data_IF_893088296434
#
_entry.id   IF_893088296434
#
_cell.length_a   1.000
_cell.length_b   1.000
_cell.length_c   1.000
_cell.angle_alpha   90.00
_cell.angle_beta   90.00
_cell.angle_gamma   90.00
#
_symmetry.space_group_name_H-M   'P 1'
#
loop_
_entity.id
_entity.type
_entity.pdbx_description
1 polymer ?
#
# COMPACT_ATOMS: atom_id res chain seq x y z
N UNK A 1 -2.40 0.45 -28.94
CA UNK A 1 -1.39 0.51 -27.65
C UNK A 1 -2.16 -0.83 -26.81
N UNK A 2 -3.29 -0.41 -26.26
CA UNK A 2 -4.17 -2.15 -25.46
C UNK A 2 -3.52 -3.01 -25.65
N UNK A 3 -3.67 -3.48 -26.84
CA UNK A 3 -3.25 -5.13 -27.57
C UNK A 3 -2.04 -4.86 -26.90
N UNK A 4 -0.98 -4.34 -27.53
CA UNK A 4 0.38 -4.29 -26.68
C UNK A 4 0.87 -4.54 -25.52
N UNK A 5 0.22 -3.69 -24.07
CA UNK A 5 0.28 -4.21 -23.22
C UNK A 5 -0.39 -5.51 -22.72
N UNK A 6 -1.36 -5.68 -23.22
CA UNK A 6 -1.87 -7.33 -22.98
C UNK A 6 -0.87 -8.19 -23.43
N UNK A 7 -0.12 -8.09 -24.47
CA UNK A 7 0.99 -9.02 -25.11
C UNK A 7 1.91 -8.93 -23.63
N UNK A 8 2.08 -7.56 -23.44
CA UNK A 8 3.04 -7.87 -22.02
C UNK A 8 3.37 -8.42 -21.04
N UNK A 9 1.43 -7.92 -20.45
CA UNK A 9 1.01 -8.99 -19.67
C UNK A 9 0.60 -10.72 -19.46
N UNK A 10 0.38 -11.08 -20.97
CA UNK A 10 0.40 -12.74 -21.04
C UNK A 10 1.93 -13.21 -20.84
N UNK A 11 2.58 -12.60 -21.12
CA UNK A 11 4.03 -12.87 -20.55
C UNK A 11 4.60 -13.10 -19.30
N UNK A 12 3.83 -12.13 -18.42
CA UNK A 12 4.80 -11.67 -17.07
C UNK A 12 3.22 -12.12 -16.10
N UNK A 13 1.77 -12.80 -16.43
CA UNK A 13 0.32 -12.94 -15.67
C UNK A 13 1.32 -13.73 -14.51
N UNK A 14 0.37 -13.65 -13.50
CA UNK A 14 0.93 -14.33 -12.21
C UNK A 14 0.24 -15.71 -12.17
N UNK A 15 -0.51 -16.57 -13.24
CA UNK A 15 -1.35 -17.58 -13.53
C UNK A 15 0.10 -18.58 -14.50
N UNK A 16 0.76 -17.70 -14.74
CA UNK A 16 1.88 -18.54 -15.39
C UNK A 16 3.32 -19.37 -14.80
N UNK A 17 3.61 -20.41 -14.66
CA UNK A 17 5.14 -20.99 -14.13
C UNK A 17 5.77 -19.79 -13.85
N UNK A 18 5.97 -19.88 -12.67
CA UNK A 18 7.68 -19.24 -12.00
C UNK A 18 8.38 -18.64 -12.95
N UNK A 19 9.31 -20.12 -13.11
CA UNK A 19 10.36 -20.33 -13.99
C UNK A 19 10.30 -18.81 -15.35
N UNK A 20 9.48 -19.56 -16.50
CA UNK A 20 8.42 -18.32 -16.93
C UNK A 20 8.62 -16.98 -17.30
N UNK A 21 7.64 -16.53 -16.00
CA UNK A 21 7.36 -15.56 -16.11
C UNK A 21 8.99 -14.78 -15.17
N UNK A 22 9.34 -15.13 -14.52
CA UNK A 22 11.29 -14.74 -13.89
C UNK A 22 12.01 -14.50 -15.30
N UNK A 23 11.90 -15.22 -16.17
CA UNK A 23 12.77 -15.47 -17.33
C UNK A 23 12.06 -14.14 -18.39
N UNK A 24 10.99 -14.10 -18.34
CA UNK A 24 10.08 -12.59 -19.16
C UNK A 24 10.39 -11.46 -18.45
N UNK A 25 10.51 -11.33 -16.88
CA UNK A 25 10.45 -10.21 -16.01
C UNK A 25 12.15 -9.44 -16.69
N UNK A 26 13.21 -10.42 -16.21
CA UNK A 26 14.51 -10.25 -16.83
C UNK A 26 15.25 -9.94 -18.24
N UNK A 27 14.28 -10.24 -18.98
CA UNK A 27 14.54 -9.94 -20.81
C UNK A 27 13.63 -8.58 -20.85
N UNK A 28 12.81 -8.20 -20.45
CA UNK A 28 12.30 -7.26 -20.36
C UNK A 28 13.19 -6.14 -19.64
N UNK A 29 13.92 -6.20 -18.76
CA UNK A 29 14.35 -5.82 -18.27
C UNK A 29 15.70 -4.84 -18.55
N UNK A 30 16.40 -5.92 -19.40
CA UNK A 30 17.20 -5.92 -20.53
C UNK A 30 16.88 -5.24 -21.78
N UNK A 31 16.44 -5.40 -21.76
CA UNK A 31 15.43 -4.85 -23.12
C UNK A 31 14.93 -3.23 -23.22
N UNK A 32 15.18 -2.55 -21.57
CA UNK A 32 14.46 -1.85 -21.47
C UNK A 32 13.20 -1.52 -21.71
N UNK A 33 12.40 -2.65 -21.51
CA UNK A 33 10.81 -2.42 -21.78
C UNK A 33 10.27 -1.85 -20.25
N UNK A 34 10.91 -2.45 -19.23
CA UNK A 34 10.44 -1.54 -18.20
C UNK A 34 10.35 -0.06 -18.10
N UNK A 35 11.29 0.02 -18.16
CA UNK A 35 12.02 1.72 -18.17
C UNK A 35 10.88 2.26 -19.30
N UNK A 36 10.68 2.02 -20.73
CA UNK A 36 9.64 2.36 -21.48
C UNK A 36 8.08 2.72 -20.76
N UNK A 37 7.45 1.59 -20.00
CA UNK A 37 6.38 1.41 -19.67
C UNK A 37 6.50 2.34 -18.34
N UNK A 38 7.49 3.18 -17.62
CA UNK A 38 8.09 3.77 -16.96
C UNK A 38 7.84 5.13 -17.06
N UNK A 39 8.11 5.68 -18.46
CA UNK A 39 7.98 7.09 -19.13
C UNK A 39 6.73 7.02 -19.71
N UNK A 40 6.17 6.69 -20.26
CA UNK A 40 4.61 6.26 -20.18
C UNK A 40 4.03 6.62 -18.79
N UNK A 41 4.45 6.17 -17.85
CA UNK A 41 3.62 5.96 -16.53
C UNK A 41 3.51 7.54 -16.11
N UNK A 42 4.95 7.97 -16.69
CA UNK A 42 5.35 9.54 -15.91
C UNK A 42 5.18 10.71 -17.06
N UNK A 43 4.34 10.16 -18.23
CA UNK A 43 4.49 10.98 -19.09
C UNK A 43 2.87 11.72 -19.11
N UNK A 44 2.81 13.27 -19.39
CA UNK A 44 1.79 14.12 -19.18
C UNK A 44 0.69 13.86 -20.87
N UNK A 45 -0.66 14.00 -20.43
CA UNK A 45 -1.68 13.63 -21.54
C UNK A 45 -1.55 11.93 -22.14
N UNK A 46 -1.50 11.15 -21.06
CA UNK A 46 -1.60 9.66 -21.38
C UNK A 46 -2.89 9.23 -21.41
N UNK A 47 -4.36 8.53 -22.27
CA UNK A 47 -5.40 8.86 -21.73
C UNK A 47 -5.28 7.58 -20.31
N UNK A 48 -6.77 7.95 -20.16
CA UNK A 48 -6.75 7.59 -18.60
C UNK A 48 -7.09 5.83 -18.67
N UNK A 49 -7.71 5.40 -19.58
CA UNK A 49 -7.83 3.61 -20.17
C UNK A 49 -6.33 2.98 -19.96
N UNK A 50 -5.83 3.88 -21.12
CA UNK A 50 -3.92 3.62 -21.30
C UNK A 50 -3.07 3.58 -20.12
N UNK A 51 -3.15 4.77 -19.22
CA UNK A 51 -2.43 4.68 -18.02
C UNK A 51 -2.70 3.69 -17.13
N UNK A 52 -3.74 3.31 -17.21
CA UNK A 52 -4.61 2.30 -16.07
C UNK A 52 -3.82 0.91 -16.90
N UNK A 53 -4.20 0.52 -17.77
CA UNK A 53 -3.51 -0.82 -18.06
C UNK A 53 -1.56 -0.78 -18.47
N UNK A 54 -1.49 0.63 -18.47
CA UNK A 54 -0.23 0.80 -18.14
C UNK A 54 0.80 0.40 -16.67
N UNK A 55 -0.17 1.00 -15.72
CA UNK A 55 0.30 0.40 -14.64
C UNK A 55 0.17 -0.84 -14.07
N UNK A 56 -1.00 -1.74 -14.71
CA UNK A 56 -1.37 -3.01 -14.40
C UNK A 56 -0.03 -3.73 -15.43
N UNK A 57 0.52 -3.35 -16.54
CA UNK A 57 1.78 -4.03 -17.08
C UNK A 57 2.68 -4.03 -16.07
N UNK A 58 3.31 -2.47 -15.70
CA UNK A 58 4.49 -2.41 -14.84
C UNK A 58 4.21 -3.20 -13.56
N UNK A 59 3.32 -3.43 -12.66
CA UNK A 59 3.49 -4.09 -11.80
C UNK A 59 3.53 -5.67 -12.03
N UNK A 60 2.48 -6.20 -13.14
CA UNK A 60 3.25 -7.97 -13.53
C UNK A 60 4.54 -7.74 -13.97
N UNK A 61 4.92 -7.13 -14.75
CA UNK A 61 6.42 -6.73 -14.43
C UNK A 61 7.48 -6.55 -13.38
N UNK A 62 7.21 -6.10 -12.07
CA UNK A 62 8.10 -5.84 -11.33
C UNK A 62 7.65 -7.15 -10.18
N UNK A 63 6.66 -7.92 -10.41
CA UNK A 63 6.00 -8.06 -9.07
C UNK A 63 6.71 -9.58 -8.70
N UNK A 64 7.63 -9.52 -7.97
CA UNK A 64 8.41 -10.27 -7.11
C UNK A 64 9.73 -10.90 -7.85
N UNK A 65 10.41 -9.62 -8.83
CA UNK A 65 11.60 -9.58 -9.28
C UNK A 65 12.51 -8.24 -8.50
N UNK A 66 13.29 -8.46 -7.95
CA UNK A 66 13.81 -7.23 -7.10
C UNK A 66 14.39 -6.40 -7.58
N UNK A 67 15.31 -6.63 -8.86
CA UNK A 67 15.55 -5.90 -9.69
C UNK A 67 14.92 -4.80 -10.31
N UNK A 68 13.73 -5.49 -10.76
CA UNK A 68 12.35 -4.66 -11.89
C UNK A 68 11.89 -3.98 -10.59
N UNK A 69 11.82 -4.17 -9.43
CA UNK A 69 11.16 -3.47 -8.36
C UNK A 69 12.06 -2.33 -7.57
N UNK A 70 13.52 -2.36 -7.70
CA UNK A 70 14.64 -1.30 -7.42
C UNK A 70 14.14 -0.58 -8.37
N UNK A 71 14.27 -0.98 -9.65
CA UNK A 71 13.93 -0.07 -10.82
C UNK A 71 13.16 0.72 -10.47
N UNK A 72 11.43 0.50 -10.36
CA UNK A 72 10.44 1.15 -9.97
C UNK A 72 10.80 1.80 -8.97
N UNK A 73 11.64 1.46 -7.72
CA UNK A 73 10.81 2.26 -6.83
C UNK A 73 12.29 3.88 -7.04
N UNK A 74 13.08 3.68 -8.01
CA UNK A 74 14.03 4.90 -8.46
C UNK A 74 13.53 5.90 -9.37
N UNK A 75 12.26 5.34 -10.14
CA UNK A 75 11.17 6.13 -10.66
C UNK A 75 10.90 7.65 -10.00
N UNK A 76 10.94 8.73 -10.58
CA UNK A 76 10.93 9.74 -10.26
C UNK A 76 9.92 10.72 -11.25
N UNK A 77 8.91 11.42 -11.06
CA UNK A 77 7.69 11.88 -11.47
C UNK A 77 8.51 13.28 -12.18
N UNK A 78 8.55 13.87 -13.08
CA UNK A 78 8.56 15.41 -13.59
C UNK A 78 7.93 16.43 -12.97
N UNK A 79 8.10 16.37 -11.28
CA UNK A 79 7.61 17.69 -10.66
C UNK A 79 8.79 18.49 -10.77
N UNK A 80 7.97 19.44 -9.83
CA UNK A 80 9.19 20.69 -8.95
C UNK A 80 8.53 20.54 -7.43
N UNK A 81 9.01 20.56 -6.94
CA UNK A 81 10.35 19.24 -7.06
C UNK A 81 9.63 17.65 -7.56
N UNK A 82 11.12 17.09 -7.55
CA UNK A 82 10.83 15.76 -8.31
C UNK A 82 9.80 14.36 -7.02
N UNK A 83 8.92 13.94 -7.69
CA UNK A 83 8.53 13.04 -6.29
C UNK A 83 8.69 11.48 -6.90
N UNK A 84 8.81 10.78 -5.88
CA UNK A 84 9.11 9.04 -6.34
C UNK A 84 7.62 8.65 -7.44
N UNK A 85 7.60 7.32 -7.55
CA UNK A 85 6.46 7.55 -8.46
C UNK A 85 5.60 6.92 -7.49
N UNK A 86 6.21 5.94 -6.81
CA UNK A 86 5.33 5.48 -5.66
C UNK A 86 4.21 6.35 -4.84
N UNK A 87 5.09 7.49 -4.42
CA UNK A 87 4.06 8.47 -3.74
C UNK A 87 3.39 9.11 -4.56
N UNK A 88 3.46 9.26 -5.96
CA UNK A 88 2.14 9.67 -6.97
C UNK A 88 1.19 8.90 -7.68
N UNK A 89 1.52 7.66 -7.36
CA UNK A 89 0.32 6.72 -7.48
C UNK A 89 -0.23 6.40 -6.19
N UNK A 90 0.07 6.28 -5.33
CA UNK A 90 -0.70 6.57 -3.36
C UNK A 90 -0.85 7.85 -3.26
N UNK A 91 -0.93 9.04 -4.01
CA UNK A 91 -1.65 10.07 -4.36
C UNK A 91 -3.32 9.80 -5.19
N UNK A 92 -2.61 9.38 -6.07
CA UNK A 92 -3.85 9.07 -7.05
C UNK A 92 -5.21 8.02 -6.64
N UNK A 93 -4.01 7.02 -5.90
CA UNK A 93 -5.02 5.87 -4.89
C UNK A 93 -5.94 6.51 -4.06
N UNK A 94 -5.68 7.19 -3.24
CA UNK A 94 -6.63 8.12 -1.87
C UNK A 94 -7.23 9.38 -2.59
N UNK A 95 -7.37 9.55 -3.76
CA UNK A 95 -7.81 10.90 -4.12
C UNK A 95 -9.43 10.32 -5.17
N UNK A 96 -10.01 11.04 -4.32
CA UNK A 96 -12.10 10.43 -4.43
C UNK A 96 -12.38 10.85 -6.21
N UNK A 97 -11.57 11.81 -6.41
CA UNK A 97 -11.77 12.39 -8.17
C UNK A 97 -11.31 11.41 -9.10
N UNK A 98 -10.41 10.01 -8.79
CA UNK A 98 -9.94 9.68 -9.43
C UNK A 98 -10.82 8.22 -9.95
N UNK A 99 -11.15 7.89 -11.48
CA UNK A 99 -11.63 6.59 -11.22
C UNK A 99 -11.44 5.27 -10.71
N UNK A 100 -12.29 4.57 -10.63
CA UNK A 100 -12.04 3.21 -9.44
C UNK A 100 -11.01 2.31 -10.02
N UNK A 101 -11.20 2.34 -11.61
CA UNK A 101 -10.16 1.37 -12.07
C UNK A 101 -8.84 1.70 -11.86
N UNK A 102 -8.48 3.16 -12.12
CA UNK A 102 -7.57 3.46 -11.95
C UNK A 102 -6.52 3.29 -10.40
N UNK A 103 -7.86 3.84 -9.30
CA UNK A 103 -7.37 3.34 -7.90
C UNK A 103 -6.87 1.94 -7.77
N UNK A 104 -8.04 1.04 -7.93
CA UNK A 104 -7.40 -0.44 -8.24
C UNK A 104 -6.05 -0.60 -8.94
N UNK A 105 -5.79 -0.40 -10.26
CA UNK A 105 -4.32 0.01 -10.68
C UNK A 105 -3.38 0.00 -9.94
N UNK A 106 -3.72 1.56 -9.43
CA UNK A 106 -2.12 1.54 -7.79
C UNK A 106 -2.12 1.23 -6.91
N UNK A 107 -3.07 0.48 -6.53
CA UNK A 107 -3.08 -0.63 -5.25
C UNK A 107 -1.96 -2.20 -5.72
N UNK A 108 -2.96 -2.60 -6.64
CA UNK A 108 -2.41 -3.40 -7.70
C UNK A 108 -0.61 -3.85 -7.65
N UNK A 109 -0.41 -2.56 -8.54
CA UNK A 109 1.19 -2.16 -8.72
C UNK A 109 1.92 -1.83 -7.22
N UNK A 110 1.03 -1.40 -6.33
CA UNK A 110 2.07 -1.25 -4.79
C UNK A 110 2.10 -2.54 -4.09
N UNK A 111 0.95 -3.59 -4.22
CA UNK A 111 1.23 -4.71 -4.08
C UNK A 111 1.97 -5.48 -4.62
N UNK A 112 2.31 -5.33 -6.02
CA UNK A 112 3.26 -6.08 -6.57
C UNK A 112 4.75 -5.83 -6.52
N UNK A 113 5.03 -3.95 -6.31
CA UNK A 113 6.21 -3.63 -5.43
C UNK A 113 6.61 -4.41 -4.43
N UNK A 114 5.57 -4.43 -3.29
CA UNK A 114 6.27 -5.27 -1.95
C UNK A 114 6.15 -6.42 -2.22
N UNK A 115 5.54 -7.15 -2.90
CA UNK A 115 5.64 -8.73 -3.38
C UNK A 115 7.00 -9.40 -3.01
N UNK A 116 7.15 -10.01 -1.61
CA UNK A 116 8.25 -10.58 -1.56
C UNK A 116 9.48 -9.77 -1.69
N UNK A 117 9.42 -8.13 -1.43
CA UNK A 117 10.21 -7.43 -0.99
C UNK A 117 10.80 -6.86 0.04
N UNK A 118 10.90 -7.73 1.25
CA UNK A 118 11.30 -7.00 2.63
C UNK A 118 11.43 -6.04 3.01
N UNK A 119 12.38 -5.44 2.04
CA UNK A 119 13.34 -3.80 2.00
C UNK A 119 12.47 -2.95 1.25
N UNK A 120 11.83 -3.21 0.67
CA UNK A 120 10.72 -2.22 0.29
C UNK A 120 9.14 -2.28 1.28
N UNK A 121 8.86 -3.08 1.71
CA UNK A 121 8.15 -3.16 2.98
C UNK A 121 8.83 -2.39 4.02
N UNK A 122 10.05 -2.43 4.27
CA UNK A 122 10.52 -1.59 5.64
C UNK A 122 10.83 -0.54 5.60
N UNK A 123 10.75 -0.08 3.88
CA UNK A 123 11.01 1.17 3.35
C UNK A 123 9.57 1.93 3.63
N UNK A 124 8.63 1.70 3.57
CA UNK A 124 7.10 1.30 4.13
C UNK A 124 6.89 1.94 5.28
N UNK A 125 7.14 1.39 6.03
CA UNK A 125 7.14 0.97 7.84
C UNK A 125 8.13 1.87 8.29
N UNK A 126 8.78 2.22 7.92
CA UNK A 126 10.02 3.07 8.42
C UNK A 126 9.25 4.53 8.44
N UNK A 127 9.14 4.79 7.35
CA UNK A 127 8.36 6.29 6.96
C UNK A 127 6.84 6.76 7.98
N UNK A 128 6.59 5.80 8.40
CA UNK A 128 5.48 5.93 9.64
C UNK A 128 5.99 5.91 10.94
N UNK A 129 7.47 5.31 11.69
CA UNK A 129 8.25 5.37 12.94
C UNK A 129 8.58 6.68 13.01
N UNK A 130 8.54 7.35 14.19
CA UNK A 130 8.95 8.54 14.74
C UNK A 130 10.33 9.04 14.45
N UNK A 131 10.58 9.66 13.60
CA UNK A 131 12.21 9.70 13.02
C UNK A 131 12.35 11.29 13.49
N UNK A 132 13.83 11.01 13.93
CA UNK A 132 14.68 12.68 14.66
C UNK A 132 14.72 13.77 13.27
N UNK A 133 14.79 13.66 12.33
CA UNK A 133 15.08 13.86 10.93
C UNK A 133 14.09 14.92 10.60
N UNK A 134 14.49 16.04 10.05
CA UNK A 134 13.98 17.21 9.51
C UNK A 134 13.73 17.72 8.54
N UNK A 135 13.07 16.60 7.52
CA UNK A 135 12.17 16.55 6.37
C UNK A 135 10.81 16.70 6.19
N UNK A 136 10.14 17.52 7.17
CA UNK A 136 8.78 17.68 6.87
C UNK A 136 7.71 18.23 6.15
N UNK A 137 9.03 18.72 4.94
CA UNK A 137 8.22 19.24 3.67
C UNK A 137 7.85 18.16 2.32
N UNK A 138 8.14 17.20 2.44
CA UNK A 138 7.94 16.08 1.59
C UNK A 138 6.84 15.02 1.73
N UNK A 139 6.03 14.97 1.38
CA UNK A 139 4.94 14.00 1.90
C UNK A 139 5.26 12.36 1.37
N UNK A 140 5.25 11.63 2.44
CA UNK A 140 5.68 10.46 3.09
C UNK A 140 5.33 9.31 2.45
N UNK A 141 5.15 7.89 1.95
CA UNK A 141 4.38 6.82 1.64
C UNK A 141 3.16 6.87 2.98
N UNK A 142 3.98 6.45 4.46
CA UNK A 142 3.47 6.15 5.60
C UNK A 142 2.06 7.13 5.77
N UNK A 143 2.97 8.92 5.48
CA UNK A 143 1.36 10.17 5.68
C UNK A 143 0.37 10.05 4.40
N UNK A 144 0.68 9.29 3.27
CA UNK A 144 -0.42 8.90 2.44
C UNK A 144 -1.43 8.03 2.73
N UNK A 145 -0.82 6.96 3.29
CA UNK A 145 -1.27 5.16 4.01
C UNK A 145 -2.59 6.45 5.13
N UNK A 146 -1.44 6.82 6.10
CA UNK A 146 -2.34 6.92 7.36
C UNK A 146 -3.70 8.65 6.53
N UNK A 147 -3.44 9.18 5.67
CA UNK A 147 -4.14 10.06 5.38
C UNK A 147 -5.53 9.28 4.62
N UNK A 148 -5.16 8.10 3.84
CA UNK A 148 -6.61 7.41 3.51
C UNK A 148 -7.44 6.74 4.51
N UNK A 149 -6.35 6.06 5.44
CA UNK A 149 -7.15 5.17 6.16
C UNK A 149 -8.19 6.22 7.37
N UNK A 150 -7.82 7.10 7.68
CA UNK A 150 -8.41 8.36 8.35
C UNK A 150 -8.99 9.17 7.62
N UNK A 151 -9.10 9.02 6.48
CA UNK A 151 -10.19 9.85 5.40
C UNK A 151 -11.81 9.51 5.88
N UNK A 152 -12.96 10.46 5.46
CA UNK A 152 -14.26 9.99 5.09
C UNK A 152 -14.41 9.51 3.88
N UNK A 153 -13.79 9.16 2.97
CA UNK A 153 -13.65 8.00 2.19
C UNK A 153 -13.62 6.36 2.06
N UNK A 154 -14.70 5.90 2.26
CA UNK A 154 -14.69 4.34 2.41
C UNK A 154 -13.55 4.04 1.63
N UNK A 155 -13.53 4.10 0.32
CA UNK A 155 -12.77 3.28 -0.83
C UNK A 155 -11.35 3.56 -0.19
N UNK A 156 -10.69 4.87 0.01
CA UNK A 156 -9.43 5.53 0.65
C UNK A 156 -8.86 4.62 1.95
N UNK A 157 -10.16 4.46 2.84
CA UNK A 157 -9.85 3.36 3.79
C UNK A 157 -9.20 2.17 3.67
N UNK A 158 -10.28 2.02 2.81
CA UNK A 158 -9.80 0.24 2.60
C UNK A 158 -8.61 0.17 1.44
N UNK A 159 -7.99 0.32 0.63
CA UNK A 159 -7.36 1.06 -0.37
C UNK A 159 -5.79 0.93 0.45
N UNK A 160 -5.85 2.02 2.11
CA UNK A 160 -4.63 2.32 2.86
C UNK A 160 -4.60 1.03 3.94
N UNK A 161 -5.64 0.57 3.89
CA UNK A 161 -5.66 -0.75 4.94
C UNK A 161 -4.94 -1.78 4.31
N UNK A 162 -5.41 -2.01 3.11
CA UNK A 162 -4.70 -2.99 2.39
C UNK A 162 -3.45 -2.96 1.98
N UNK A 163 -2.84 -1.49 1.32
CA UNK A 163 -1.76 -1.22 1.39
C UNK A 163 -0.78 -1.17 2.22
N UNK A 164 -0.96 -0.83 3.66
CA UNK A 164 -0.25 -1.37 4.87
C UNK A 164 -0.46 -2.75 5.24
N UNK A 165 -1.48 -3.38 5.06
CA UNK A 165 -1.75 -5.21 4.97
C UNK A 165 -0.41 -5.75 4.28
N UNK A 166 -0.07 -5.32 3.22
CA UNK A 166 0.93 -5.49 2.30
C UNK A 166 2.10 -5.13 2.59
N UNK A 167 2.39 -4.28 3.07
CA UNK A 167 3.73 -4.08 3.91
C UNK A 167 4.61 -4.73 5.37
N UNK A 168 3.11 -5.48 5.75
CA UNK A 168 3.29 -6.68 6.29
C UNK A 168 3.18 -8.10 6.61
N UNK A 169 2.90 -8.24 5.14
CA UNK A 169 2.73 -9.86 4.81
C UNK A 169 3.98 -10.34 4.70
N UNK A 170 4.26 -11.67 5.21
CA UNK A 170 5.21 -12.62 5.85
C UNK A 170 6.30 -12.06 6.39
N UNK A 171 6.15 -10.81 7.18
CA UNK A 171 7.27 -9.96 7.81
C UNK A 171 6.53 -10.27 8.95
N UNK A 172 7.28 -11.04 10.08
CA UNK A 172 6.70 -10.84 11.74
C UNK A 172 7.53 -9.07 12.24
N UNK A 173 9.15 -9.10 11.91
CA UNK A 173 9.50 -7.72 12.33
C UNK A 173 9.10 -6.62 12.12
N UNK A 174 8.30 -6.79 10.79
CA UNK A 174 7.81 -5.16 10.61
C UNK A 174 6.35 -5.00 10.97
N UNK A 175 5.85 -6.62 11.47
CA UNK A 175 4.58 -6.31 12.34
C UNK A 175 5.00 -5.79 13.72
N UNK A 176 5.93 -6.25 14.10
CA UNK A 176 6.27 -5.43 16.06
C UNK A 176 7.10 -4.03 15.85
N UNK A 177 7.76 -3.53 14.56
CA UNK A 177 7.69 -2.05 14.65
C UNK A 177 6.54 -1.48 14.04
N UNK A 178 5.85 -1.74 13.44
CA UNK A 178 4.53 -1.28 13.63
C UNK A 178 3.84 -0.88 14.77
N UNK A 179 3.89 -1.57 15.45
CA UNK A 179 3.42 -1.21 16.95
C UNK A 179 3.90 0.29 17.72
N UNK A 180 5.18 0.42 17.45
CA UNK A 180 5.58 1.51 17.52
C UNK A 180 5.55 3.12 17.31
N UNK A 181 4.42 3.19 16.26
CA UNK A 181 3.65 3.99 15.49
C UNK A 181 3.08 4.63 16.14
N UNK A 182 3.33 5.88 16.81
CA UNK A 182 2.26 6.91 17.60
C UNK A 182 1.76 8.02 16.24
N UNK A 183 0.66 8.13 16.51
CA UNK A 183 -0.28 9.08 15.89
C UNK A 183 -0.65 10.56 16.77
N UNK A 184 0.08 11.40 16.48
CA UNK A 184 -0.61 12.72 17.26
C UNK A 184 -2.06 12.87 17.57
N UNK A 185 -2.40 13.48 19.08
CA UNK A 185 -3.91 13.87 18.92
C UNK A 185 -3.96 15.20 19.39
N UNK A 186 -5.78 15.19 18.83
CA UNK A 186 -5.93 16.75 18.95
C UNK A 186 -5.48 17.23 20.13
N UNK A 187 -5.47 18.60 20.53
CA UNK A 187 -5.27 19.30 21.78
C UNK A 187 -4.58 18.40 22.43
N UNK A 188 -3.12 18.12 22.06
CA UNK A 188 -2.18 17.95 23.21
C UNK A 188 -1.99 16.89 24.35
N UNK A 189 -3.00 15.84 24.04
CA UNK A 189 -3.26 14.32 24.71
C UNK A 189 -2.14 13.84 24.44
N UNK A 190 -2.22 12.79 25.04
CA UNK A 190 -1.10 11.59 25.42
C UNK A 190 -1.35 11.28 23.68
N UNK A 191 -0.76 10.62 22.94
CA UNK A 191 -0.17 10.19 21.47
C UNK A 191 -0.41 8.68 21.43
N UNK A 192 -1.52 8.29 21.06
CA UNK A 192 -1.95 6.88 20.37
C UNK A 192 -1.35 6.37 19.35
N UNK A 193 -1.17 4.74 19.73
CA UNK A 193 -0.92 4.10 18.75
C UNK A 193 -1.61 3.95 17.43
N UNK A 194 -0.91 3.18 16.41
CA UNK A 194 -1.62 3.26 15.23
C UNK A 194 -2.69 1.95 15.06
N UNK A 195 -2.38 0.95 16.32
CA UNK A 195 -3.39 -0.20 16.53
C UNK A 195 -4.30 0.31 17.21
N UNK A 196 -4.21 0.97 18.06
CA UNK A 196 -5.42 1.65 18.98
C UNK A 196 -6.23 2.54 18.42
N UNK A 197 -5.57 3.33 17.38
CA UNK A 197 -6.51 4.25 16.84
C UNK A 197 -7.47 2.88 15.46
N UNK A 198 -6.77 1.76 15.14
CA UNK A 198 -7.41 1.14 13.53
C UNK A 198 -8.59 0.60 15.03
N UNK A 199 -8.63 0.03 16.01
CA UNK A 199 -9.22 -0.76 17.07
C UNK A 199 -10.55 0.68 17.39
N UNK A 200 -10.08 1.88 17.68
CA UNK A 200 -11.63 3.65 17.93
C UNK A 200 -12.03 3.32 16.08
N UNK A 201 -11.46 3.40 14.98
CA UNK A 201 -12.00 3.82 13.64
C UNK A 201 -13.58 2.24 13.92
N UNK A 202 -12.95 1.02 13.93
CA UNK A 202 -13.44 0.25 13.76
C UNK A 202 -14.94 0.25 15.21
N UNK A 203 -14.72 1.11 16.26
CA UNK A 203 -15.74 1.08 17.13
C UNK A 203 -16.64 2.18 16.77
N UNK A 204 -16.24 3.14 15.77
CA UNK A 204 -16.93 4.40 14.85
C UNK A 204 -18.26 3.63 14.48
N UNK A 205 -19.63 4.47 14.49
CA UNK A 205 -20.72 4.14 14.02
C UNK A 205 -20.30 4.73 12.82
N UNK A 206 -19.24 5.95 12.44
CA UNK A 206 -19.61 6.61 10.98
C UNK A 206 -18.58 5.75 10.20
N UNK A 207 -17.75 4.95 10.82
CA UNK A 207 -16.86 3.83 9.66
C UNK A 207 -17.75 2.99 8.88
N UNK A 208 -18.01 3.20 8.02
CA UNK A 208 -18.44 2.68 6.82
C UNK A 208 -18.55 1.07 6.97
N UNK A 209 -19.11 -0.13 6.78
CA UNK A 209 -19.13 -1.30 6.65
C UNK A 209 -18.03 -1.76 6.00
N UNK A 210 -17.57 -0.77 4.29
CA UNK A 210 -16.48 -1.11 3.78
C UNK A 210 -15.32 -1.61 4.17
N UNK A 211 -15.10 0.25 4.91
CA UNK A 211 -14.09 0.47 5.70
C UNK A 211 -13.59 -0.33 6.77
N UNK A 212 -14.44 -0.94 7.70
CA UNK A 212 -14.49 -1.88 8.31
C UNK A 212 -13.82 -3.15 8.07
N UNK A 213 -14.43 -3.37 6.76
CA UNK A 213 -13.65 -5.03 6.45
C UNK A 213 -12.23 -4.36 5.85
N UNK A 214 -11.96 -3.71 6.07
CA UNK A 214 -10.41 -3.17 5.23
C UNK A 214 -9.52 -3.09 6.49
N UNK A 215 -10.02 -3.10 7.55
CA UNK A 215 -9.53 -2.78 8.69
C UNK A 215 -9.06 -4.04 9.09
N UNK A 216 -10.31 -4.73 9.11
CA UNK A 216 -10.18 -6.41 10.13
C UNK A 216 -9.42 -6.87 8.86
N UNK A 217 -8.97 -6.68 7.35
CA UNK A 217 -8.23 -7.78 7.10
C UNK A 217 -6.59 -7.15 7.45
N UNK A 218 -6.57 -6.03 7.45
CA UNK A 218 -5.39 -5.45 8.17
C UNK A 218 -4.93 -5.80 9.58
N UNK A 219 -5.81 -6.22 10.27
CA UNK A 219 -5.89 -6.09 11.67
C UNK A 219 -5.18 -7.91 12.10
N UNK A 220 -6.44 -8.64 11.13
CA UNK A 220 -5.88 -9.91 11.18
C UNK A 220 -4.78 -10.57 10.59
N UNK A 221 -4.10 -9.93 9.58
CA UNK A 221 -3.18 -10.00 9.12
C UNK A 221 -1.94 -10.07 10.31
N UNK A 222 -1.71 -8.31 10.96
CA UNK A 222 -1.35 -7.94 11.75
C UNK A 222 -0.76 -9.06 13.24
N UNK A 223 -2.03 -9.50 13.35
CA UNK A 223 -2.36 -10.27 14.62
C UNK A 223 -1.46 -11.42 14.51
N UNK A 224 -1.45 -12.55 12.77
CA UNK A 224 -1.61 -13.78 12.71
C UNK A 224 0.47 -13.80 12.66
N UNK A 225 0.80 -14.97 14.12
CA UNK A 225 2.05 -15.23 13.82
C UNK A 225 2.29 -14.22 14.58
N UNK A 226 2.42 -12.81 15.19
CA UNK A 226 2.51 -12.26 16.02
C UNK A 226 1.95 -12.02 17.62
N UNK A 227 2.94 -12.42 18.59
CA UNK A 227 2.16 -12.31 20.08
C UNK A 227 2.42 -11.19 20.74
N UNK A 228 3.40 -10.01 20.06
CA UNK A 228 3.44 -8.72 20.73
C UNK A 228 1.93 -8.00 20.24
N UNK A 229 1.71 -8.15 18.62
CA UNK A 229 0.48 -7.30 18.18
C UNK A 229 -0.59 -7.79 18.97
N UNK A 230 -0.83 -9.25 19.05
CA UNK A 230 -1.75 -9.63 19.66
C UNK A 230 -2.30 -9.27 21.36
N UNK A 231 -0.98 -9.14 22.04
CA UNK A 231 -0.99 -8.61 23.63
C UNK A 231 -1.04 -7.11 23.07
N UNK A 232 -0.47 -6.39 22.21
CA UNK A 232 -1.16 -4.69 22.71
C UNK A 232 -2.23 -4.55 21.70
N UNK A 233 -3.12 -5.11 21.20
CA UNK A 233 -4.80 -5.84 21.13
C UNK A 233 -5.64 -5.67 22.58
N UNK A 234 -5.03 -6.61 22.72
CA UNK A 234 -5.54 -7.56 24.77
C UNK A 234 -5.57 -5.96 25.37
N UNK A 235 -4.42 -5.74 25.30
CA UNK A 235 -4.25 -4.50 26.32
C UNK A 235 -5.00 -2.80 26.23
N UNK A 236 -5.44 -2.90 24.36
CA UNK A 236 -6.34 -1.50 23.84
C UNK A 236 -7.73 -2.05 24.46
N UNK A 237 -7.94 -0.77 25.71
CA UNK A 237 -9.52 -0.85 26.28
C UNK A 237 -10.40 -0.79 25.32
N UNK A 238 -11.51 -1.66 25.37
CA UNK A 238 -12.66 -1.70 25.06
C UNK A 238 -12.94 -2.42 23.72
N UNK A 239 -11.55 -3.09 22.89
CA UNK A 239 -11.97 -3.52 21.97
C UNK A 239 -12.39 -4.96 22.20
N UNK A 240 -11.97 -5.74 23.33
CA UNK A 240 -12.47 -7.40 23.30
C UNK A 240 -14.13 -7.47 23.86
N UNK A 241 -14.54 -6.31 24.33
CA UNK A 241 -15.76 -6.39 24.52
C UNK A 241 -16.90 -5.68 23.21
N UNK A 242 -16.25 -5.06 22.15
CA UNK A 242 -16.69 -4.56 21.31
C UNK A 242 -16.68 -5.83 20.23
N UNK A 243 -15.32 -6.31 20.17
CA UNK A 243 -15.60 -7.73 19.01
C UNK A 243 -16.49 -8.98 19.49
N UNK A 244 -16.39 -8.89 21.15
CA UNK A 244 -17.77 -9.80 21.89
C UNK A 244 -18.90 -9.64 21.31
N UNK A 245 -19.32 -8.20 21.52
CA UNK A 245 -20.20 -7.69 21.23
C UNK A 245 -21.12 -7.98 19.82
N UNK A 246 -20.21 -8.25 19.16
CA UNK A 246 -20.41 -7.68 17.41
C UNK A 246 -20.47 -9.21 17.08
N UNK A 247 -20.35 -10.03 17.93
CA UNK A 247 -20.17 -11.76 17.28
C UNK A 247 -21.86 -12.18 18.44
N UNK A 248 -22.05 -11.53 19.00
CA UNK A 248 -23.12 -12.09 19.79
C UNK A 248 -24.77 -11.27 19.18
N UNK A 249 -24.17 -9.97 18.55
CA UNK A 249 -25.18 -9.76 17.74
C UNK A 249 -26.03 -10.17 16.53
N UNK A 250 -25.76 -11.63 16.24
CA UNK A 250 -26.12 -12.66 14.95
C UNK A 250 -27.86 -13.07 15.48
#
# INVERSE_FOLDING_TARGET
FHCLLQVVRALVTPSNQQQVVAACQRVMQKSRLLHALCEILMSSGVPADILTETINAVAEVVRGDRDNQDELGRVMAPSSPPRPAIVVLLMSMINEKQLLALRCAVLYCFECFLYRNADGQRAVVQTLLPSSASDVSALSTGQLLCTGLFSTDALANWFSAVALMHSLVENVALKEELLRVLLATPGGQKPITLLEQCTNLMQQERYRLQSKVGLLMLLSLWLAHCPGAVKALLETQGTMAYLTAQLCSN
#
